data_IF_842138686558
#
_entry.id   IF_842138686558
#
_cell.length_a   1.000
_cell.length_b   1.000
_cell.length_c   1.000
_cell.angle_alpha   90.00
_cell.angle_beta   90.00
_cell.angle_gamma   90.00
#
_symmetry.space_group_name_H-M   'P 1'
#
loop_
_entity.id
_entity.type
_entity.pdbx_description
1 polymer ?
#
# COMPACT_ATOMS: atom_id res chain seq x y z
N UNK A 1 16.88 19.36 26.76
CA UNK A 1 15.52 19.51 27.51
C UNK A 1 14.95 20.97 27.67
N UNK A 2 14.13 20.65 26.21
CA UNK A 2 12.96 22.23 25.89
C UNK A 2 13.09 21.56 23.96
N UNK A 3 12.19 20.46 23.57
CA UNK A 3 12.34 19.86 22.17
C UNK A 3 10.87 20.11 22.08
N UNK A 4 9.80 20.93 22.92
CA UNK A 4 8.61 20.41 22.34
C UNK A 4 7.93 21.59 22.42
N UNK A 5 7.81 23.24 22.70
CA UNK A 5 7.34 23.66 23.53
C UNK A 5 6.85 24.92 21.80
N UNK A 6 7.21 24.96 20.73
CA UNK A 6 7.23 25.98 19.69
C UNK A 6 6.11 25.45 18.53
N UNK A 7 5.95 23.69 18.69
CA UNK A 7 4.93 23.33 17.54
C UNK A 7 3.57 23.69 18.65
N UNK A 8 3.41 24.00 19.66
CA UNK A 8 1.75 23.67 20.37
C UNK A 8 1.36 25.34 20.39
N UNK A 9 0.76 25.83 19.19
CA UNK A 9 -0.38 27.10 19.88
C UNK A 9 -1.29 26.77 20.50
N UNK A 10 -0.95 27.36 22.32
CA UNK A 10 -2.05 27.31 22.93
C UNK A 10 -2.95 28.50 22.94
N UNK A 11 -3.94 28.70 22.94
CA UNK A 11 -4.55 29.88 22.22
C UNK A 11 -5.84 30.27 23.27
N UNK A 12 -6.14 29.56 24.41
CA UNK A 12 -7.31 29.93 25.29
C UNK A 12 -7.45 30.30 26.55
N UNK A 13 -7.29 31.58 26.11
CA UNK A 13 -7.74 32.80 27.07
C UNK A 13 -9.13 33.16 27.42
N UNK A 14 -9.64 33.02 28.12
CA UNK A 14 -10.62 33.64 28.95
C UNK A 14 -10.53 34.88 29.30
N UNK A 15 -11.56 35.84 28.34
CA UNK A 15 -11.65 37.11 29.25
C UNK A 15 -13.08 37.56 28.97
N UNK A 16 -13.35 37.99 30.31
CA UNK A 16 -13.94 38.32 31.14
C UNK A 16 -15.49 39.34 30.61
N UNK A 17 -16.06 39.34 30.27
CA UNK A 17 -17.54 40.11 29.99
C UNK A 17 -17.42 41.37 31.02
N UNK A 18 -16.92 42.50 30.89
CA UNK A 18 -18.05 44.03 31.44
C UNK A 18 -18.16 45.04 29.91
N UNK A 19 -19.43 45.87 30.75
CA UNK A 19 -20.25 46.37 29.45
C UNK A 19 -20.38 48.15 29.78
N UNK A 20 -20.61 48.52 28.80
CA UNK A 20 -21.33 49.73 28.22
C UNK A 20 -19.97 51.13 28.39
N UNK A 21 -20.78 52.23 28.57
CA UNK A 21 -20.28 52.83 26.71
C UNK A 21 -20.31 54.47 26.39
N UNK A 22 -19.46 54.67 25.11
CA UNK A 22 -19.06 56.08 24.99
C UNK A 22 -19.82 56.65 23.61
N UNK A 23 -20.51 57.26 22.89
CA UNK A 23 -20.82 57.57 22.21
C UNK A 23 -19.57 58.89 21.38
N UNK A 24 -18.95 58.92 20.44
CA UNK A 24 -18.42 60.65 19.95
C UNK A 24 -17.88 60.65 18.31
N UNK A 25 -19.21 60.79 17.34
CA UNK A 25 -18.95 61.49 16.27
C UNK A 25 -17.63 61.36 15.71
N UNK A 26 -17.84 60.86 14.44
CA UNK A 26 -17.27 61.17 12.86
C UNK A 26 -15.53 61.91 12.65
N UNK A 27 -15.25 61.91 11.61
CA UNK A 27 -15.93 61.37 10.15
C UNK A 27 -15.27 60.59 9.00
N UNK A 28 -15.83 60.12 8.33
CA UNK A 28 -15.32 58.92 7.41
C UNK A 28 -13.88 59.36 6.57
N UNK A 29 -12.92 58.35 7.07
CA UNK A 29 -11.59 57.89 6.26
C UNK A 29 -11.78 56.46 6.01
N UNK A 30 -10.85 56.28 4.99
CA UNK A 30 -10.77 55.00 4.09
C UNK A 30 -10.99 53.74 5.07
N UNK A 31 -11.97 53.08 4.71
CA UNK A 31 -12.08 51.61 4.87
C UNK A 31 -10.88 50.64 4.60
N UNK A 32 -9.71 50.92 5.34
CA UNK A 32 -8.21 49.76 4.92
C UNK A 32 -9.11 48.39 5.63
N UNK A 33 -10.25 47.78 5.17
CA UNK A 33 -10.09 46.33 5.64
C UNK A 33 -8.92 45.67 5.40
N UNK A 34 -8.56 45.61 6.74
CA UNK A 34 -7.16 44.24 7.03
C UNK A 34 -8.00 43.40 6.59
N UNK A 35 -7.63 43.06 5.22
CA UNK A 35 -7.33 41.43 4.33
C UNK A 35 -6.39 40.39 5.04
N UNK A 36 -6.74 39.46 5.93
CA UNK A 36 -6.09 38.45 5.95
C UNK A 36 -5.24 38.10 7.44
N UNK A 37 -6.33 37.58 8.26
CA UNK A 37 -5.64 36.24 9.62
C UNK A 37 -5.84 34.90 8.85
N UNK A 38 -4.53 34.85 8.84
CA UNK A 38 -3.75 33.50 8.32
C UNK A 38 -4.13 32.68 7.14
N UNK A 39 -4.03 32.96 6.06
CA UNK A 39 -3.76 31.92 5.04
C UNK A 39 -2.18 31.80 5.56
N UNK A 40 -2.04 30.33 5.43
CA UNK A 40 -0.63 29.61 5.43
C UNK A 40 0.36 29.98 3.92
N UNK A 41 1.58 30.29 3.92
CA UNK A 41 2.13 30.44 2.76
C UNK A 41 1.98 29.35 1.63
N UNK A 42 1.97 29.99 0.37
CA UNK A 42 1.60 28.63 -0.40
C UNK A 42 2.70 27.83 -0.33
N UNK A 43 2.47 26.31 -0.36
CA UNK A 43 3.84 25.28 -0.49
C UNK A 43 4.64 25.78 -1.95
N UNK A 44 5.60 26.21 -2.09
CA UNK A 44 5.98 26.46 -3.10
C UNK A 44 7.70 26.86 -3.08
N UNK A 45 8.51 27.55 -4.51
CA UNK A 45 9.89 27.63 -4.62
C UNK A 45 10.02 28.20 -3.16
N UNK A 46 9.99 29.03 -2.90
CA UNK A 46 10.02 30.51 -2.00
C UNK A 46 10.34 30.16 -0.89
N UNK A 47 9.27 28.85 -0.55
CA UNK A 47 8.84 28.40 0.73
C UNK A 47 9.82 27.06 0.83
N UNK A 48 10.21 26.55 -0.02
CA UNK A 48 11.18 25.29 0.13
C UNK A 48 12.72 26.32 0.22
N UNK A 49 13.01 26.91 -0.18
CA UNK A 49 14.16 27.71 -0.21
C UNK A 49 14.56 28.61 1.27
N UNK A 50 13.59 28.90 2.09
CA UNK A 50 13.53 29.34 3.23
C UNK A 50 13.35 27.93 4.43
N UNK A 51 13.23 26.69 3.99
CA UNK A 51 13.10 25.68 4.59
C UNK A 51 14.75 24.86 4.93
N UNK A 52 15.32 25.49 3.52
CA UNK A 52 16.46 24.88 3.29
C UNK A 52 17.55 26.00 4.13
N UNK A 53 17.31 27.08 4.37
CA UNK A 53 18.39 27.89 5.38
C UNK A 53 17.43 27.19 6.57
N UNK A 54 16.41 27.39 6.86
CA UNK A 54 16.02 26.77 8.57
C UNK A 54 16.70 25.19 8.57
N UNK A 55 16.76 24.71 7.54
CA UNK A 55 17.52 23.22 8.10
C UNK A 55 19.38 23.85 8.20
N UNK A 56 19.86 24.60 7.64
CA UNK A 56 21.25 24.78 7.87
C UNK A 56 21.59 25.94 9.25
N UNK A 57 20.43 26.27 9.61
CA UNK A 57 20.29 26.98 10.88
C UNK A 57 20.37 25.74 11.96
N UNK A 58 19.58 25.02 11.38
CA UNK A 58 19.13 23.61 12.62
C UNK A 58 20.09 22.45 12.70
N UNK A 59 20.92 22.71 11.68
CA UNK A 59 22.67 21.70 11.43
C UNK A 59 23.41 22.78 11.74
N UNK A 60 23.32 23.70 12.41
CA UNK A 60 24.46 24.35 12.05
C UNK A 60 26.06 24.43 12.81
N UNK A 61 26.22 23.09 13.27
CA UNK A 61 27.41 21.94 13.58
C UNK A 61 27.24 21.34 11.63
N UNK A 62 26.83 21.25 11.17
CA UNK A 62 27.56 20.65 9.49
C UNK A 62 27.76 21.45 8.68
N UNK A 63 28.50 21.24 7.79
CA UNK A 63 29.18 22.49 6.82
C UNK A 63 28.54 22.71 5.42
N UNK A 64 27.12 22.85 5.83
CA UNK A 64 25.98 23.19 4.85
C UNK A 64 26.24 24.69 4.19
N UNK A 65 26.81 24.81 2.92
CA UNK A 65 27.09 25.92 2.06
C UNK A 65 25.88 26.00 1.15
N UNK A 66 25.36 25.31 0.62
CA UNK A 66 24.25 24.77 -0.61
C UNK A 66 25.49 24.78 -1.71
N UNK A 67 26.40 24.02 -1.68
CA UNK A 67 27.49 23.40 -2.75
C UNK A 67 27.23 22.19 -2.65
N UNK A 68 28.04 21.53 -3.79
CA UNK A 68 27.91 20.19 -4.39
C UNK A 68 28.90 19.69 -3.27
N UNK A 69 29.86 20.36 -2.68
CA UNK A 69 30.70 19.22 -1.59
C UNK A 69 29.33 18.87 -0.57
N UNK A 70 29.01 20.32 0.07
CA UNK A 70 28.35 20.53 0.92
C UNK A 70 27.03 18.82 0.97
N UNK A 71 26.99 18.15 -0.22
CA UNK A 71 25.80 16.99 -0.12
C UNK A 71 26.70 15.90 0.68
N UNK A 72 27.85 15.79 0.55
CA UNK A 72 28.46 14.64 1.42
C UNK A 72 27.86 14.36 2.91
N UNK A 73 28.17 16.21 3.75
CA UNK A 73 27.70 16.44 5.20
C UNK A 73 25.82 15.34 4.99
N UNK A 74 25.26 15.84 4.54
CA UNK A 74 23.86 15.83 4.34
C UNK A 74 23.90 13.97 4.38
N UNK A 75 24.63 12.73 3.40
CA UNK A 75 24.52 11.67 3.63
C UNK A 75 25.00 11.45 4.93
N UNK A 76 26.12 11.77 5.18
CA UNK A 76 27.00 11.61 6.70
C UNK A 76 25.52 11.69 7.63
N UNK A 77 24.85 12.87 7.83
CA UNK A 77 23.90 12.92 8.71
C UNK A 77 22.48 12.36 9.01
N UNK A 78 22.35 12.05 7.61
CA UNK A 78 20.99 11.18 7.00
C UNK A 78 21.30 9.72 7.51
N UNK A 79 22.44 9.59 7.42
CA UNK A 79 23.34 7.78 7.69
C UNK A 79 23.66 7.44 9.32
N UNK A 80 23.42 8.98 10.11
CA UNK A 80 23.64 8.52 11.29
C UNK A 80 22.74 7.79 12.32
N UNK A 81 23.53 6.65 13.06
CA UNK A 81 22.97 6.28 13.95
C UNK A 81 22.24 7.55 15.19
N UNK A 82 22.63 8.22 15.40
CA UNK A 82 22.15 9.58 15.85
C UNK A 82 21.05 10.32 15.31
N UNK A 83 20.26 10.40 13.98
CA UNK A 83 19.63 11.03 13.58
C UNK A 83 18.41 10.50 14.76
N UNK A 84 17.35 11.59 14.77
CA UNK A 84 16.30 11.17 15.36
C UNK A 84 15.17 10.14 14.68
N UNK A 85 15.35 10.19 13.20
CA UNK A 85 14.24 9.42 12.66
C UNK A 85 14.71 7.98 13.32
N UNK A 86 16.57 7.98 12.94
CA UNK A 86 17.25 6.38 13.13
C UNK A 86 17.07 5.52 14.94
N UNK A 87 17.15 6.88 15.57
CA UNK A 87 16.14 6.82 17.49
C UNK A 87 15.45 6.42 17.26
N UNK A 88 14.46 6.80 17.39
CA UNK A 88 12.72 7.10 17.24
C UNK A 88 11.91 5.71 16.94
N UNK A 89 12.66 5.31 15.46
CA UNK A 89 12.56 4.10 14.45
C UNK A 89 13.17 2.55 15.71
N UNK A 90 14.13 3.16 16.28
CA UNK A 90 15.08 1.85 17.38
C UNK A 90 14.34 1.86 18.30
N UNK A 91 13.11 2.65 19.23
CA UNK A 91 12.78 2.72 19.88
C UNK A 91 11.36 1.79 19.99
N UNK A 92 10.90 0.26 20.39
CA UNK A 92 9.36 -0.12 19.91
C UNK A 92 8.11 0.66 20.86
N UNK A 93 8.52 1.51 21.62
CA UNK A 93 7.74 2.33 22.60
C UNK A 93 7.27 3.81 21.92
N UNK A 94 7.79 3.86 20.19
CA UNK A 94 7.50 4.71 19.73
C UNK A 94 6.21 4.98 18.48
N UNK A 95 5.58 5.51 18.74
CA UNK A 95 3.99 5.67 18.10
C UNK A 95 4.34 6.02 16.47
N UNK A 96 3.73 4.89 15.69
CA UNK A 96 3.94 4.93 14.13
C UNK A 96 3.73 6.44 13.54
N UNK A 97 2.37 6.49 14.01
CA UNK A 97 1.64 8.01 13.34
C UNK A 97 2.62 9.39 13.83
N UNK A 98 3.29 9.38 15.22
CA UNK A 98 4.35 10.36 15.46
C UNK A 98 5.90 10.09 14.71
N UNK A 99 6.18 9.02 14.38
CA UNK A 99 7.29 8.72 13.34
C UNK A 99 7.10 9.09 12.11
N UNK A 100 5.90 8.85 11.90
CA UNK A 100 5.89 9.42 9.88
C UNK A 100 5.74 10.67 9.70
N UNK A 101 5.22 11.60 10.78
CA UNK A 101 5.23 12.99 11.16
C UNK A 101 6.55 13.62 11.25
N UNK A 102 7.61 12.69 11.82
CA UNK A 102 8.83 13.33 12.24
C UNK A 102 9.85 12.99 11.23
N UNK A 103 9.33 11.32 10.03
CA UNK A 103 9.85 11.28 8.94
C UNK A 103 9.57 11.99 7.66
N UNK A 104 8.50 12.59 7.40
CA UNK A 104 7.69 13.77 6.96
C UNK A 104 8.95 15.57 7.06
N UNK A 105 8.78 15.35 8.13
CA UNK A 105 9.24 16.41 8.53
C UNK A 105 11.01 16.76 7.90
N UNK A 106 11.34 15.62 8.52
CA UNK A 106 13.32 15.31 8.23
C UNK A 106 13.47 15.05 6.26
N UNK A 107 12.16 14.71 5.76
CA UNK A 107 12.70 14.66 4.53
C UNK A 107 12.13 15.99 3.39
N UNK A 108 11.43 16.74 4.08
CA UNK A 108 10.64 18.03 3.95
C UNK A 108 12.55 18.58 4.03
N UNK A 109 13.07 18.75 4.74
CA UNK A 109 14.31 19.70 5.68
C UNK A 109 15.23 19.52 4.81
N UNK A 110 15.30 17.93 4.32
CA UNK A 110 16.37 17.38 3.41
C UNK A 110 16.33 17.46 1.86
N UNK A 111 15.08 17.17 1.49
CA UNK A 111 14.83 17.50 0.18
C UNK A 111 14.92 19.10 -0.24
N UNK A 112 14.52 19.93 0.58
CA UNK A 112 14.58 21.46 -0.17
C UNK A 112 16.06 21.54 0.56
N UNK A 113 16.61 21.17 1.20
CA UNK A 113 18.14 21.77 1.12
C UNK A 113 18.69 21.09 -0.01
N UNK A 114 18.70 19.92 -0.38
CA UNK A 114 19.29 19.03 -1.63
C UNK A 114 18.64 19.75 -2.75
N UNK A 115 17.20 20.26 -2.62
CA UNK A 115 16.80 20.89 -4.31
C UNK A 115 17.29 22.21 -4.02
N UNK A 116 17.60 23.23 -3.11
CA UNK A 116 18.24 24.32 -3.41
C UNK A 116 19.88 24.00 -3.87
N UNK A 117 20.65 22.77 -3.10
CA UNK A 117 21.85 22.77 -3.87
C UNK A 117 21.42 22.75 -5.72
N UNK A 118 21.07 21.83 -5.71
CA UNK A 118 20.41 21.95 -7.42
C UNK A 118 20.37 22.99 -7.90
N UNK A 119 19.27 23.72 -7.62
CA UNK A 119 18.92 25.43 -7.60
C UNK A 119 20.35 25.89 -8.19
N UNK A 120 20.85 26.26 -7.21
CA UNK A 120 22.22 26.81 -6.70
C UNK A 120 23.55 27.05 -7.71
N UNK A 121 23.86 25.49 -7.40
CA UNK A 121 24.88 24.81 -8.12
C UNK A 121 24.80 24.05 -9.74
N UNK A 122 23.61 24.11 -10.07
CA UNK A 122 23.14 22.98 -11.05
C UNK A 122 22.32 23.86 -11.91
N UNK A 123 21.97 25.08 -11.66
CA UNK A 123 21.08 25.92 -12.79
C UNK A 123 19.72 24.86 -12.78
N UNK A 124 19.20 24.05 -11.84
CA UNK A 124 18.11 23.57 -11.14
C UNK A 124 16.60 24.91 -11.21
N UNK A 125 15.27 24.10 -11.68
CA UNK A 125 14.26 25.06 -11.46
C UNK A 125 13.09 24.44 -10.92
N UNK A 126 12.71 24.57 -9.60
CA UNK A 126 11.89 24.18 -8.72
C UNK A 126 10.41 23.81 -9.91
N UNK A 127 10.03 22.65 -10.10
CA UNK A 127 8.86 22.63 -11.17
C UNK A 127 7.95 21.58 -10.26
N UNK A 128 6.35 22.25 -10.65
CA UNK A 128 5.49 20.65 -10.13
C UNK A 128 5.12 20.08 -11.52
N UNK A 129 5.53 18.65 -11.23
CA UNK A 129 4.73 17.66 -11.64
C UNK A 129 4.22 17.03 -10.81
N UNK A 130 2.77 16.08 -11.78
CA UNK A 130 2.29 15.68 -11.09
C UNK A 130 1.71 15.99 -9.49
N UNK A 131 1.29 17.16 -9.50
CA UNK A 131 1.25 18.06 -7.72
C UNK A 131 2.03 17.80 -7.08
N UNK A 132 3.45 16.82 -7.48
CA UNK A 132 4.76 17.17 -6.53
C UNK A 132 5.65 17.86 -7.12
N UNK A 133 6.26 18.56 -6.30
CA UNK A 133 7.47 19.53 -6.37
C UNK A 133 8.99 18.32 -6.73
N UNK A 134 9.25 18.82 -7.89
CA UNK A 134 10.75 18.32 -8.01
C UNK A 134 11.74 19.16 -8.80
N UNK A 135 13.35 18.81 -8.77
CA UNK A 135 14.06 20.02 -9.18
C UNK A 135 14.26 19.88 -10.92
N UNK A 136 14.23 20.65 -11.85
CA UNK A 136 14.50 20.34 -13.64
C UNK A 136 15.94 20.78 -13.82
N UNK A 137 16.94 20.02 -13.30
CA UNK A 137 18.23 20.21 -13.26
C UNK A 137 18.72 19.86 -14.90
N UNK A 138 19.01 21.18 -15.30
CA UNK A 138 19.81 21.22 -17.37
C UNK A 138 20.93 19.49 -17.31
N UNK A 139 20.56 18.73 -18.61
CA UNK A 139 21.67 17.42 -18.10
C UNK A 139 22.39 17.77 -19.76
N UNK A 140 21.44 18.39 -20.68
CA UNK A 140 21.87 18.44 -22.20
C UNK A 140 21.88 20.05 -22.53
N UNK A 141 21.90 20.08 -23.61
CA UNK A 141 21.49 21.65 -24.77
C UNK A 141 19.93 21.87 -24.69
N UNK A 142 19.38 20.89 -24.10
CA UNK A 142 17.63 20.74 -24.50
C UNK A 142 16.96 19.67 -23.85
N UNK A 143 17.85 19.35 -22.77
CA UNK A 143 17.32 18.36 -21.79
C UNK A 143 17.29 18.41 -20.54
N UNK A 144 16.65 18.19 -19.92
CA UNK A 144 16.63 17.99 -18.27
C UNK A 144 15.89 17.24 -17.62
N UNK A 145 16.98 16.74 -16.45
CA UNK A 145 16.54 15.56 -15.40
C UNK A 145 15.68 16.19 -14.27
N UNK A 146 14.08 15.46 -14.29
CA UNK A 146 13.33 15.73 -12.54
C UNK A 146 14.12 14.89 -11.83
N UNK A 147 14.06 15.66 -10.83
CA UNK A 147 15.11 14.73 -9.53
C UNK A 147 13.73 15.15 -8.09
N UNK A 148 12.96 13.82 -8.05
CA UNK A 148 12.42 14.12 -6.90
C UNK A 148 12.98 14.13 -5.73
N UNK A 149 13.23 15.46 -5.52
CA UNK A 149 13.84 15.62 -4.43
C UNK A 149 13.50 14.81 -2.56
N UNK A 150 12.07 15.23 -2.31
CA UNK A 150 11.64 14.55 -1.07
C UNK A 150 11.79 13.18 -1.45
N UNK A 151 11.13 12.25 -2.27
CA UNK A 151 11.51 11.30 -2.00
C UNK A 151 13.00 10.81 -1.61
N UNK A 152 13.99 10.72 -2.43
CA UNK A 152 15.08 10.40 -2.26
C UNK A 152 15.50 10.85 -0.87
N UNK A 153 14.80 12.47 -0.40
CA UNK A 153 15.27 12.52 1.00
C UNK A 153 14.58 11.68 2.11
N UNK A 154 13.26 10.74 2.04
CA UNK A 154 12.75 10.22 2.37
C UNK A 154 13.60 8.85 2.75
N UNK A 155 13.96 8.11 1.18
CA UNK A 155 14.78 6.87 1.43
C UNK A 155 16.00 6.86 1.86
N UNK A 156 16.85 8.48 1.91
CA UNK A 156 17.97 8.68 2.35
C UNK A 156 18.36 8.84 4.30
N UNK A 157 16.59 8.97 4.23
CA UNK A 157 16.73 8.79 6.57
C UNK A 157 15.91 7.63 6.70
N UNK A 158 15.30 7.26 5.92
CA UNK A 158 15.02 5.67 6.44
C UNK A 158 15.85 4.18 6.06
N UNK A 159 16.90 4.62 4.85
CA UNK A 159 17.56 3.76 4.58
C UNK A 159 19.16 4.22 4.19
N UNK A 160 19.91 3.73 3.31
CA UNK A 160 21.10 4.28 2.88
C UNK A 160 21.48 5.01 2.11
N UNK A 161 22.08 6.76 2.88
CA UNK A 161 21.49 7.88 1.89
C UNK A 161 21.83 8.00 0.52
N UNK A 162 21.18 8.33 -0.17
CA UNK A 162 21.29 8.51 -1.56
C UNK A 162 22.06 10.33 -2.17
N UNK A 163 22.07 11.11 -1.59
CA UNK A 163 22.27 12.48 -2.24
C UNK A 163 23.16 13.19 -2.84
N UNK A 164 24.47 12.08 -2.44
CA UNK A 164 25.80 12.16 -3.47
C UNK A 164 25.72 11.49 -4.69
N UNK A 165 25.11 9.94 -4.69
CA UNK A 165 25.08 8.90 -5.44
C UNK A 165 24.07 9.50 -6.31
N UNK A 166 23.06 10.07 -5.96
CA UNK A 166 21.80 11.07 -7.28
C UNK A 166 22.96 12.11 -7.68
N UNK A 167 23.94 13.17 -7.20
CA UNK A 167 24.32 14.29 -7.55
C UNK A 167 25.50 13.38 -8.25
N UNK A 168 26.06 12.61 -8.51
CA UNK A 168 27.39 11.52 -9.45
C UNK A 168 26.60 11.26 -10.61
N UNK A 169 25.11 11.26 -10.90
CA UNK A 169 23.87 10.86 -11.82
C UNK A 169 24.11 11.90 -12.33
N UNK A 170 23.90 12.67 -12.15
CA UNK A 170 23.53 14.09 -12.41
C UNK A 170 24.91 14.52 -13.10
N UNK A 171 25.75 14.30 -12.79
CA UNK A 171 27.22 14.76 -13.22
C UNK A 171 27.59 14.07 -14.84
N UNK A 172 27.19 12.47 -14.62
CA UNK A 172 27.50 11.63 -15.38
C UNK A 172 26.63 12.00 -16.50
N UNK A 173 25.67 12.09 -16.59
CA UNK A 173 24.45 12.50 -17.64
C UNK A 173 24.91 14.01 -18.58
N UNK A 174 25.21 15.17 -17.37
CA UNK A 174 25.53 16.59 -17.75
C UNK A 174 27.26 16.44 -18.70
N UNK A 175 27.86 14.96 -18.07
CA UNK A 175 29.04 15.01 -19.31
C UNK A 175 28.82 14.04 -20.51
N UNK A 176 27.49 13.49 -20.67
CA UNK A 176 27.31 13.01 -21.81
C UNK A 176 27.21 11.55 -21.61
N UNK A 177 27.61 10.73 -20.48
CA UNK A 177 28.23 9.52 -20.47
C UNK A 177 27.04 8.94 -19.26
N UNK A 178 25.52 9.24 -19.17
CA UNK A 178 24.71 8.55 -19.27
C UNK A 178 23.12 8.59 -19.93
N UNK A 179 22.59 7.48 -19.75
CA UNK A 179 21.03 7.14 -20.54
C UNK A 179 20.25 8.31 -20.02
N UNK A 180 18.89 8.32 -20.86
CA UNK A 180 17.92 9.81 -20.72
C UNK A 180 17.13 9.28 -19.44
N UNK A 181 17.15 7.87 -18.48
CA UNK A 181 16.41 7.73 -17.75
C UNK A 181 16.03 8.52 -16.68
N UNK A 182 15.09 8.95 -15.84
CA UNK A 182 14.60 9.99 -15.18
C UNK A 182 15.69 9.80 -13.54
N UNK A 183 15.91 10.24 -13.17
CA UNK A 183 17.03 10.47 -11.76
C UNK A 183 16.06 10.16 -10.39
N UNK A 184 15.82 8.98 -10.43
CA UNK A 184 15.60 8.59 -8.87
C UNK A 184 16.06 7.82 -8.19
N UNK A 185 16.32 7.16 -6.61
CA UNK A 185 17.08 7.15 -6.07
C UNK A 185 17.97 5.79 -6.20
N UNK A 186 19.15 5.74 -5.56
CA UNK A 186 20.07 4.50 -6.07
C UNK A 186 19.89 3.66 -5.23
N UNK A 187 18.76 3.16 -5.56
CA UNK A 187 18.35 2.15 -4.50
C UNK A 187 17.33 1.03 -5.09
N UNK A 188 16.38 2.16 -6.09
CA UNK A 188 15.69 1.42 -6.96
C UNK A 188 16.72 0.65 -8.37
N UNK A 189 17.17 -0.14 -7.73
CA UNK A 189 18.32 -0.60 -8.73
C UNK A 189 17.71 -1.36 -9.86
N UNK A 190 17.27 -1.22 -11.04
CA UNK A 190 16.32 -1.27 -12.07
C UNK A 190 17.66 -1.80 -12.50
N UNK A 191 17.97 -3.11 -13.01
CA UNK A 191 18.67 -3.83 -14.01
C UNK A 191 18.87 -2.78 -15.52
N UNK A 192 19.60 -2.48 -16.12
CA UNK A 192 19.26 -2.80 -17.66
C UNK A 192 18.60 -3.67 -18.69
N UNK A 193 17.89 -4.96 -17.63
CA UNK A 193 17.42 -5.83 -17.92
C UNK A 193 15.64 -5.00 -17.84
N UNK A 194 15.35 -4.63 -18.92
CA UNK A 194 13.74 -3.91 -18.64
C UNK A 194 12.79 -5.44 -18.57
N UNK A 195 12.82 -6.51 -17.94
CA UNK A 195 12.22 -7.66 -16.98
C UNK A 195 12.44 -7.57 -15.79
N UNK A 196 13.43 -6.99 -15.25
CA UNK A 196 13.59 -6.83 -13.81
C UNK A 196 13.44 -5.83 -13.18
N UNK A 197 13.04 -4.68 -14.38
CA UNK A 197 12.21 -3.57 -14.03
C UNK A 197 10.71 -3.90 -13.63
N UNK A 198 10.57 -4.54 -14.70
CA UNK A 198 8.80 -4.89 -14.33
C UNK A 198 8.37 -5.69 -12.96
N UNK A 199 9.65 -6.45 -12.64
CA UNK A 199 9.40 -7.35 -11.83
C UNK A 199 9.48 -6.11 -10.47
N UNK A 200 10.42 -4.98 -10.37
CA UNK A 200 10.47 -4.46 -9.56
C UNK A 200 9.30 -3.23 -9.40
N UNK A 201 9.00 -2.91 -10.37
CA UNK A 201 7.75 -1.80 -10.12
C UNK A 201 6.59 -2.75 -9.71
N UNK A 202 6.23 -3.85 -10.20
CA UNK A 202 5.42 -4.97 -9.61
C UNK A 202 5.49 -5.00 -8.14
N UNK A 203 6.71 -5.17 -7.32
CA UNK A 203 6.77 -5.88 -5.91
C UNK A 203 6.68 -3.99 -5.32
N UNK A 204 6.71 -3.39 -6.08
CA UNK A 204 7.18 -1.98 -5.42
C UNK A 204 5.23 -1.48 -5.16
N UNK A 205 4.16 -1.67 -6.22
CA UNK A 205 3.36 -1.37 -5.99
C UNK A 205 2.22 -2.88 -5.04
N UNK A 206 2.99 -3.77 -4.88
CA UNK A 206 2.82 -4.87 -3.46
C UNK A 206 2.67 -4.45 -2.18
N UNK A 207 3.82 -3.58 -2.21
CA UNK A 207 4.72 -3.23 -0.70
C UNK A 207 3.94 -1.68 -0.60
N UNK A 208 3.71 -0.40 -1.53
CA UNK A 208 3.04 0.51 -1.30
C UNK A 208 1.66 0.13 -0.55
N UNK A 209 0.82 -0.93 -1.28
CA UNK A 209 -0.44 -1.20 -1.22
C UNK A 209 -0.64 -2.14 -0.37
N UNK A 210 -0.15 -2.35 1.02
CA UNK A 210 -0.18 -3.86 1.62
C UNK A 210 -1.71 -3.69 2.07
N UNK A 211 -2.07 -2.92 2.63
CA UNK A 211 -3.73 -3.45 2.59
C UNK A 211 -4.83 -4.33 1.80
N UNK A 212 -4.08 -4.00 0.44
CA UNK A 212 -4.71 -4.69 -0.87
C UNK A 212 -4.37 -6.67 -1.05
N UNK A 213 -3.17 -6.19 0.00
CA UNK A 213 -2.64 -7.69 -0.31
C UNK A 213 -2.00 -8.56 -1.51
N UNK A 214 -1.31 -7.50 -2.19
CA UNK A 214 -1.12 -8.03 -3.88
C UNK A 214 0.30 -9.18 -3.58
N UNK A 215 -0.33 -10.23 -3.56
CA UNK A 215 0.55 -11.64 -3.65
C UNK A 215 1.41 -12.58 -4.49
N UNK A 216 0.66 -11.76 -5.96
CA UNK A 216 0.86 -12.48 -7.22
C UNK A 216 0.33 -13.53 -7.74
N UNK A 217 -0.29 -13.91 -7.01
CA UNK A 217 -1.61 -15.56 -7.16
C UNK A 217 -2.38 -14.78 -8.28
N UNK A 218 -3.55 -15.52 -9.15
CA UNK A 218 -4.41 -15.22 -9.45
C UNK A 218 -5.59 -14.50 -9.25
N UNK A 219 -5.77 -14.74 -7.45
CA UNK A 219 -6.90 -14.02 -6.92
C UNK A 219 -6.45 -13.05 -6.53
N UNK A 220 -5.26 -12.35 -6.53
CA UNK A 220 -5.26 -11.24 -6.03
C UNK A 220 -5.44 -10.42 -7.30
N UNK A 221 -5.56 -10.35 -8.36
CA UNK A 221 -5.93 -9.29 -9.39
C UNK A 221 -7.73 -8.95 -9.27
N UNK A 222 -8.37 -9.55 -8.63
CA UNK A 222 -9.64 -9.08 -7.77
C UNK A 222 -9.32 -7.94 -6.43
N UNK A 223 -8.41 -8.14 -6.05
CA UNK A 223 -8.19 -7.21 -5.05
C UNK A 223 -7.37 -6.03 -5.72
N UNK A 224 -6.47 -6.32 -6.77
CA UNK A 224 -5.86 -4.97 -8.00
C UNK A 224 -6.85 -3.93 -8.43
N UNK A 225 -8.18 -5.07 -8.56
CA UNK A 225 -9.18 -4.15 -9.62
C UNK A 225 -9.93 -3.47 -8.29
N UNK A 226 -9.88 -3.67 -7.29
CA UNK A 226 -10.94 -2.94 -6.14
C UNK A 226 -10.08 -1.67 -5.93
N UNK A 227 -8.33 -2.03 -5.41
CA UNK A 227 -7.35 -1.08 -5.62
C UNK A 227 -7.77 0.42 -6.78
N UNK A 228 -7.90 -0.30 -7.67
CA UNK A 228 -8.54 0.78 -8.49
C UNK A 228 -9.40 1.39 -8.50
N UNK A 229 -10.38 0.41 -8.52
CA UNK A 229 -12.17 1.11 -8.03
C UNK A 229 -11.91 2.28 -7.42
N UNK A 230 -10.94 2.08 -5.87
CA UNK A 230 -11.03 2.57 -4.61
C UNK A 230 -10.01 3.90 -4.88
N UNK A 231 -8.88 3.45 -5.06
CA UNK A 231 -7.83 4.97 -4.89
C UNK A 231 -8.05 5.55 -6.53
N UNK A 232 -8.31 5.03 -7.46
CA UNK A 232 -7.86 5.92 -8.99
C UNK A 232 -8.79 6.03 -9.71
N UNK A 233 -9.95 5.80 -9.18
CA UNK A 233 -11.38 6.18 -9.42
C UNK A 233 -11.72 7.90 -9.21
N UNK A 234 -10.96 8.39 -8.43
CA UNK A 234 -11.17 9.25 -8.33
C UNK A 234 -10.04 10.36 -9.33
N UNK A 235 -9.68 9.98 -9.66
CA UNK A 235 -8.73 10.80 -10.64
C UNK A 235 -9.30 11.13 -12.36
N UNK A 236 -9.37 11.95 -12.84
CA UNK A 236 -10.32 12.06 -14.19
C UNK A 236 -9.24 11.33 -15.40
N UNK A 237 -9.52 9.90 -15.57
CA UNK A 237 -8.63 9.56 -16.48
C UNK A 237 -9.30 9.07 -17.83
N UNK A 238 -10.63 9.43 -18.17
CA UNK A 238 -10.99 9.45 -19.19
C UNK A 238 -10.32 9.26 -20.63
N UNK A 239 -9.85 10.76 -20.60
CA UNK A 239 -9.53 11.77 -21.67
C UNK A 239 -7.62 11.66 -21.44
N UNK A 240 -7.19 10.59 -20.53
CA UNK A 240 -5.54 10.54 -20.70
C UNK A 240 -4.98 9.52 -21.37
N UNK A 241 -4.13 9.84 -22.05
CA UNK A 241 -3.59 8.70 -22.74
C UNK A 241 -1.88 8.65 -22.79
N UNK A 242 -1.34 7.51 -23.00
CA UNK A 242 -0.50 6.38 -22.09
C UNK A 242 1.11 7.53 -23.18
N UNK A 243 1.84 7.96 -22.32
CA UNK A 243 2.91 8.84 -22.54
C UNK A 243 2.92 10.45 -22.96
N UNK A 244 1.51 10.72 -23.00
CA UNK A 244 0.81 12.16 -22.63
C UNK A 244 1.86 12.89 -21.60
N UNK A 245 2.20 14.53 -21.90
CA UNK A 245 2.57 15.08 -21.30
C UNK A 245 1.49 15.80 -20.25
N UNK A 246 0.52 15.71 -20.42
CA UNK A 246 -0.07 16.08 -19.08
C UNK A 246 -0.29 15.43 -18.47
N UNK A 247 -0.62 15.97 -16.90
CA UNK A 247 -0.58 15.57 -15.66
C UNK A 247 -1.71 14.45 -15.14
N UNK A 248 -2.73 14.01 -16.03
CA UNK A 248 -4.01 12.60 -16.35
C UNK A 248 -3.56 11.55 -17.10
N UNK A 249 -2.68 12.05 -18.27
CA UNK A 249 -1.44 11.03 -19.08
C UNK A 249 -0.41 10.57 -18.27
N UNK A 250 0.34 11.73 -17.78
CA UNK A 250 1.51 11.43 -16.86
C UNK A 250 1.07 10.26 -15.62
N UNK A 251 0.24 10.70 -14.94
CA UNK A 251 -0.22 9.70 -13.50
C UNK A 251 -1.07 8.91 -14.34
N UNK A 252 -1.89 8.72 -15.50
CA UNK A 252 -2.33 7.29 -15.75
C UNK A 252 -0.78 6.41 -16.23
N UNK A 253 0.05 6.67 -17.45
CA UNK A 253 1.23 6.45 -17.42
C UNK A 253 2.08 5.28 -16.36
N UNK A 254 2.60 6.45 -15.55
CA UNK A 254 3.30 6.11 -13.77
C UNK A 254 2.55 4.39 -13.83
N UNK A 255 1.14 4.98 -13.63
CA UNK A 255 0.54 3.67 -13.10
C UNK A 255 -0.05 2.77 -13.64
N UNK A 256 -0.34 2.21 -14.72
CA UNK A 256 0.10 1.75 -16.18
C UNK A 256 1.02 0.80 -16.18
N UNK A 257 1.80 1.14 -15.59
CA UNK A 257 3.56 0.64 -15.64
C UNK A 257 3.73 -0.14 -14.63
N UNK A 258 3.06 0.31 -13.47
CA UNK A 258 3.43 -0.10 -12.05
C UNK A 258 2.02 -1.40 -12.16
N UNK A 259 0.79 -0.99 -12.37
CA UNK A 259 0.02 -2.42 -12.21
C UNK A 259 -0.27 -3.31 -13.29
N UNK A 260 0.34 -2.82 -14.27
CA UNK A 260 0.33 -3.92 -15.57
C UNK A 260 1.65 -4.58 -15.83
N UNK A 261 2.89 -4.01 -14.84
CA UNK A 261 3.90 -4.68 -14.76
C UNK A 261 3.77 -6.16 -13.80
N UNK A 262 2.81 -5.57 -12.77
CA UNK A 262 1.70 -6.53 -11.57
C UNK A 262 1.44 -7.37 -12.45
N UNK A 263 -0.04 -7.58 -13.23
CA UNK A 263 -0.78 -8.30 -14.14
C UNK A 263 0.67 -9.37 -14.83
N UNK A 264 1.68 -8.73 -15.34
CA UNK A 264 2.76 -9.17 -16.10
C UNK A 264 3.06 -10.00 -15.44
N UNK A 265 3.56 -10.24 -13.94
CA UNK A 265 3.99 -10.60 -13.04
C UNK A 265 3.02 -12.04 -12.79
N UNK A 266 1.97 -12.02 -12.62
CA UNK A 266 0.95 -13.24 -12.50
C UNK A 266 0.82 -14.15 -13.74
N UNK A 267 0.54 -13.17 -15.18
CA UNK A 267 1.17 -14.49 -16.02
C UNK A 267 2.38 -15.44 -15.96
N UNK A 268 3.32 -14.67 -15.41
CA UNK A 268 4.91 -15.36 -15.78
C UNK A 268 5.02 -16.23 -14.50
N UNK A 269 4.33 -15.86 -13.63
CA UNK A 269 4.47 -17.40 -12.28
C UNK A 269 3.59 -17.91 -12.53
N UNK A 270 2.10 -18.06 -13.15
CA UNK A 270 1.27 -19.15 -12.74
C UNK A 270 0.60 -19.74 -14.30
N UNK A 271 1.66 -18.91 -15.37
CA UNK A 271 1.01 -19.09 -16.59
C UNK A 271 2.45 -19.70 -17.77
N UNK A 272 3.62 -19.09 -17.33
CA UNK A 272 4.94 -19.35 -17.64
C UNK A 272 5.24 -18.40 -18.30
N UNK A 273 4.60 -17.35 -18.67
CA UNK A 273 4.63 -16.06 -19.77
C UNK A 273 6.00 -15.66 -19.33
N UNK A 274 6.72 -14.71 -20.62
CA UNK A 274 8.10 -14.73 -20.73
C UNK A 274 8.00 -13.24 -21.46
N UNK A 275 8.72 -12.24 -20.91
CA UNK A 275 8.43 -10.88 -21.28
C UNK A 275 9.69 -10.62 -22.54
N UNK A 276 9.06 -9.72 -23.57
CA UNK A 276 9.52 -9.49 -24.97
C UNK A 276 9.82 -8.41 -25.14
N UNK A 277 11.47 -7.50 -25.25
CA UNK A 277 11.81 -5.95 -24.84
C UNK A 277 12.44 -5.68 -26.21
N UNK A 278 12.21 -6.12 -27.20
CA UNK A 278 13.23 -5.97 -28.20
C UNK A 278 12.66 -4.27 -29.21
N UNK A 279 11.73 -3.81 -28.80
CA UNK A 279 10.72 -3.10 -29.36
C UNK A 279 9.66 -2.04 -28.37
N UNK A 280 8.59 -2.93 -27.86
CA UNK A 280 7.93 -2.34 -26.89
C UNK A 280 7.47 -3.56 -25.78
N UNK A 281 7.31 -3.32 -24.63
CA UNK A 281 7.35 -4.53 -23.77
C UNK A 281 5.80 -5.39 -23.61
N UNK A 282 6.28 -6.50 -24.48
CA UNK A 282 5.14 -6.93 -24.74
C UNK A 282 5.65 -8.61 -23.80
N UNK A 283 4.03 -9.19 -23.35
CA UNK A 283 4.48 -10.49 -22.48
C UNK A 283 3.71 -11.44 -23.24
N UNK A 284 4.38 -12.82 -23.47
CA UNK A 284 4.22 -13.82 -24.32
C UNK A 284 3.69 -15.06 -23.61
N UNK A 285 2.05 -15.30 -23.35
CA UNK A 285 1.57 -16.64 -22.86
C UNK A 285 1.79 -17.57 -23.12
N UNK A 286 2.51 -18.48 -22.79
CA UNK A 286 2.58 -20.01 -23.99
C UNK A 286 1.26 -20.76 -23.93
N UNK A 287 0.22 -21.20 -24.87
CA UNK A 287 -0.74 -22.30 -25.26
C UNK A 287 -0.22 -23.53 -25.79
N UNK A 288 -1.17 -24.18 -25.23
CA UNK A 288 -0.93 -25.82 -26.17
C UNK A 288 -0.91 -25.63 -28.00
N UNK A 289 -2.04 -24.93 -28.19
CA UNK A 289 -1.81 -24.85 -29.74
C UNK A 289 -1.10 -23.43 -30.30
N UNK A 290 -1.43 -21.77 -29.61
CA UNK A 290 -0.96 -20.74 -29.66
C UNK A 290 -0.86 -20.25 -28.71
N UNK A 291 0.44 -19.22 -28.71
CA UNK A 291 0.90 -18.35 -27.45
C UNK A 291 -0.28 -17.14 -27.91
N UNK A 292 -0.20 -16.21 -26.83
CA UNK A 292 -0.81 -15.16 -26.83
C UNK A 292 -0.04 -13.79 -26.20
N UNK A 293 -0.23 -12.79 -27.19
CA UNK A 293 0.64 -11.58 -27.54
C UNK A 293 -0.46 -10.35 -26.24
N UNK A 294 0.51 -10.01 -25.23
CA UNK A 294 -0.15 -8.64 -24.02
C UNK A 294 -0.07 -7.78 -24.17
N UNK A 295 -0.06 -6.61 -24.49
CA UNK A 295 0.49 -5.41 -23.54
C UNK A 295 0.02 -5.44 -22.04
N UNK A 296 0.95 -5.65 -21.19
CA UNK A 296 0.15 -5.50 -20.13
C UNK A 296 -0.03 -3.93 -19.87
N UNK A 297 0.65 -3.14 -20.31
CA UNK A 297 0.74 -1.31 -19.93
C UNK A 297 -0.09 -0.78 -20.33
N UNK A 298 -1.17 -1.26 -21.82
CA UNK A 298 -2.12 -0.63 -22.68
C UNK A 298 -3.87 -1.50 -21.67
N UNK A 299 -3.27 -2.85 -21.26
CA UNK A 299 -4.33 -3.12 -20.56
C UNK A 299 -4.53 -2.96 -18.83
N UNK A 300 -3.88 -2.52 -18.28
CA UNK A 300 -3.46 -1.78 -16.92
C UNK A 300 -4.17 -0.40 -17.04
N UNK A 301 -3.96 0.53 -18.42
CA UNK A 301 -4.44 1.57 -18.41
C UNK A 301 -5.87 1.63 -19.01
N UNK A 302 -6.55 0.91 -19.60
CA UNK A 302 -7.42 0.52 -19.83
C UNK A 302 -8.29 0.39 -18.77
N UNK A 303 -7.65 -0.86 -17.57
CA UNK A 303 -8.49 -1.18 -16.14
C UNK A 303 -8.62 0.20 -15.04
N UNK A 304 -7.70 1.02 -15.18
CA UNK A 304 -7.22 2.64 -14.38
C UNK A 304 -8.25 3.69 -15.03
N UNK A 305 -8.68 3.21 -16.05
CA UNK A 305 -10.09 4.36 -16.80
C UNK A 305 -11.68 3.86 -16.69
N UNK A 306 -11.08 2.44 -15.65
CA UNK A 306 -12.53 1.99 -15.28
C UNK A 306 -13.30 0.78 -16.93
N UNK A 307 -12.29 1.13 -17.82
CA UNK A 307 -12.88 0.50 -19.44
C UNK A 307 -12.62 -1.27 -19.43
N UNK A 308 -11.96 -1.55 -18.05
CA UNK A 308 -11.45 -2.97 -18.10
C UNK A 308 -11.52 -3.60 -16.18
N UNK A 309 -11.11 -5.05 -16.32
CA UNK A 309 -10.79 -4.98 -15.40
C UNK A 309 -9.36 -6.69 -15.21
N UNK A 310 -8.54 -6.07 -15.00
CA UNK A 310 -7.68 -7.36 -14.15
C UNK A 310 -8.04 -8.52 -14.56
N UNK A 311 -8.68 -8.92 -13.46
CA UNK A 311 -9.51 -10.11 -13.03
C UNK A 311 -10.41 -10.60 -14.57
N UNK A 312 -10.95 -10.01 -15.32
CA UNK A 312 -11.27 -10.75 -16.37
C UNK A 312 -10.93 -10.52 -18.09
N UNK A 313 -9.82 -9.63 -17.71
CA UNK A 313 -8.35 -9.71 -18.73
C UNK A 313 -7.78 -11.32 -18.27
N UNK A 314 -7.38 -11.72 -17.22
CA UNK A 314 -6.80 -12.86 -16.91
C UNK A 314 -7.57 -13.79 -17.21
N UNK A 315 -8.82 -14.01 -16.90
CA UNK A 315 -9.78 -15.17 -17.32
C UNK A 315 -9.64 -15.50 -18.71
N UNK A 316 -10.32 -14.43 -19.23
CA UNK A 316 -10.41 -14.44 -20.74
C UNK A 316 -9.01 -14.98 -21.42
N UNK A 317 -7.80 -14.34 -21.06
CA UNK A 317 -6.45 -15.10 -21.79
C UNK A 317 -6.30 -16.59 -21.16
N UNK A 318 -6.61 -16.83 -20.09
CA UNK A 318 -6.77 -18.55 -19.80
C UNK A 318 -7.36 -19.28 -20.75
N UNK A 319 -8.61 -18.75 -20.77
CA UNK A 319 -9.75 -19.39 -21.91
C UNK A 319 -9.48 -19.35 -23.30
N UNK A 320 -9.06 -18.61 -23.60
CA UNK A 320 -8.59 -18.26 -24.95
C UNK A 320 -7.22 -19.83 -25.01
N UNK A 321 -6.42 -19.58 -24.71
CA UNK A 321 -5.48 -20.57 -24.64
C UNK A 321 -5.63 -21.77 -24.08
N UNK A 322 -7.09 -22.30 -23.77
CA UNK A 322 -7.32 -23.09 -22.99
C UNK A 322 -6.66 -23.96 -21.64
N UNK A 323 -5.89 -23.40 -21.18
CA UNK A 323 -5.67 -23.35 -19.95
C UNK A 323 -6.67 -23.77 -19.13
N UNK A 324 -7.93 -23.53 -19.17
CA UNK A 324 -9.14 -24.04 -18.60
C UNK A 324 -9.08 -25.87 -18.15
N UNK A 325 -8.32 -25.96 -18.65
CA UNK A 325 -8.42 -28.08 -18.64
C UNK A 325 -7.68 -28.72 -19.16
N UNK A 326 -6.73 -29.61 -18.40
CA UNK A 326 -6.39 -30.73 -18.33
C UNK A 326 -6.32 -31.32 -17.02
N UNK A 327 -6.45 -33.28 -16.64
CA UNK A 327 -6.78 -33.53 -15.70
C UNK A 327 -5.80 -33.41 -14.53
N UNK A 328 -6.03 -32.53 -13.70
CA UNK A 328 -5.31 -32.70 -12.40
C UNK A 328 -4.59 -34.15 -12.09
N UNK A 329 -3.77 -34.62 -12.29
CA UNK A 329 -2.57 -35.41 -11.48
C UNK A 329 -3.19 -34.49 -10.24
N UNK A 330 -3.74 -35.72 -9.49
CA UNK A 330 -4.43 -35.21 -8.01
C UNK A 330 -2.92 -35.34 -6.94
N UNK A 331 -1.77 -35.69 -7.14
CA UNK A 331 -0.51 -35.68 -6.33
C UNK A 331 -0.33 -34.40 -6.84
N UNK A 332 -0.57 -33.38 -7.60
CA UNK A 332 0.75 -32.29 -8.00
C UNK A 332 -0.48 -31.26 -7.23
N UNK A 333 -1.87 -31.36 -7.47
CA UNK A 333 -3.00 -30.13 -7.09
C UNK A 333 -3.10 -30.12 -5.45
N UNK A 334 -2.92 -31.21 -5.04
CA UNK A 334 -2.82 -31.04 -3.77
C UNK A 334 -1.85 -30.76 -2.90
N UNK A 335 -0.82 -30.32 -3.90
CA UNK A 335 0.29 -30.20 -3.65
C UNK A 335 0.81 -28.68 -3.83
N UNK A 336 -0.75 -27.90 -4.69
CA UNK A 336 -0.18 -26.69 -4.83
C UNK A 336 -1.63 -25.79 -3.83
N UNK A 337 -2.38 -26.37 -3.05
CA UNK A 337 -3.48 -25.84 -2.15
C UNK A 337 -2.54 -25.69 -1.06
N UNK A 338 -1.76 -26.71 -0.84
CA UNK A 338 -1.03 -26.65 0.29
C UNK A 338 0.33 -26.08 0.38
N UNK A 339 1.13 -25.30 -0.97
CA UNK A 339 1.88 -24.35 -0.52
C UNK A 339 1.86 -23.18 0.27
N UNK A 340 2.83 -23.09 1.32
CA UNK A 340 2.41 -21.99 2.56
C UNK A 340 2.74 -20.47 2.06
N UNK A 341 1.56 -19.35 2.02
CA UNK A 341 2.38 -18.28 1.83
C UNK A 341 2.83 -17.72 3.11
N UNK A 342 3.90 -17.70 3.04
CA UNK A 342 4.56 -17.48 4.12
C UNK A 342 3.98 -15.94 4.80
N UNK A 343 2.81 -16.22 5.88
CA UNK A 343 1.90 -15.16 6.34
C UNK A 343 1.16 -15.12 7.00
N UNK A 344 0.87 -16.49 8.19
CA UNK A 344 -0.13 -16.58 9.08
C UNK A 344 0.38 -17.77 9.62
N UNK A 345 0.98 -18.36 10.74
CA UNK A 345 1.38 -19.30 11.14
C UNK A 345 1.15 -18.90 13.07
N UNK A 346 -0.32 -18.48 12.83
CA UNK A 346 -0.39 -18.16 14.46
C UNK A 346 -1.02 -19.96 15.36
N UNK A 347 0.09 -20.33 16.14
CA UNK A 347 0.24 -21.25 16.96
C UNK A 347 -1.06 -21.74 17.09
N UNK A 348 -1.18 -22.99 16.69
CA UNK A 348 -2.93 -23.17 16.88
C UNK A 348 -3.14 -23.60 18.52
N UNK A 349 -4.07 -23.15 19.21
CA UNK A 349 -4.07 -23.55 20.68
C UNK A 349 -4.73 -24.49 20.99
N UNK A 350 -4.46 -25.26 21.90
CA UNK A 350 -4.86 -26.75 21.84
C UNK A 350 -5.93 -26.80 22.33
N UNK A 351 -6.78 -27.82 21.70
CA UNK A 351 -8.55 -27.77 21.17
C UNK A 351 -9.07 -27.44 22.98
N UNK A 352 -8.72 -27.66 23.90
CA UNK A 352 -9.13 -27.14 25.28
C UNK A 352 -8.87 -25.73 25.28
N UNK A 353 -8.01 -25.24 24.79
CA UNK A 353 -8.01 -23.70 24.68
C UNK A 353 -8.69 -22.54 24.04
N UNK A 354 -9.11 -23.88 22.60
CA UNK A 354 -9.88 -23.48 21.56
C UNK A 354 -11.11 -23.10 21.69
N UNK A 355 -12.00 -24.60 22.58
CA UNK A 355 -13.10 -24.29 23.34
C UNK A 355 -13.45 -23.24 24.14
N UNK A 356 -11.89 -23.41 25.37
CA UNK A 356 -12.60 -22.29 26.73
C UNK A 356 -12.76 -20.70 25.73
N UNK A 357 -12.04 -20.49 24.50
CA UNK A 357 -12.05 -19.04 23.66
C UNK A 357 -13.16 -18.91 23.24
N UNK A 358 -14.31 -19.46 22.84
CA UNK A 358 -15.81 -20.18 22.28
C UNK A 358 -16.31 -19.80 23.39
N UNK A 359 -16.43 -20.28 24.45
CA UNK A 359 -16.87 -19.40 25.66
C UNK A 359 -17.29 -19.02 26.12
N UNK A 360 -15.68 -18.07 26.19
CA UNK A 360 -15.07 -16.87 26.89
C UNK A 360 -16.27 -15.88 25.76
N UNK A 361 -15.91 -16.02 24.04
CA UNK A 361 -16.77 -15.26 23.68
C UNK A 361 -18.22 -14.73 23.90
N UNK A 362 -18.65 -16.29 23.96
CA UNK A 362 -20.09 -15.72 24.56
C UNK A 362 -20.44 -15.34 25.78
N UNK A 363 -19.92 -15.71 26.44
CA UNK A 363 -19.60 -15.17 27.73
C UNK A 363 -19.60 -13.03 28.67
N UNK A 364 -18.21 -12.88 27.22
CA UNK A 364 -17.93 -11.83 27.05
C UNK A 364 -19.87 -10.81 26.41
N UNK A 365 -20.12 -11.37 25.73
CA UNK A 365 -21.67 -10.80 24.68
C UNK A 365 -22.87 -11.54 24.69
N UNK A 366 -23.29 -11.96 25.91
CA UNK A 366 -24.31 -12.35 26.10
C UNK A 366 -25.67 -11.78 25.69
N UNK A 367 -25.51 -10.52 24.96
CA UNK A 367 -26.62 -10.11 24.35
C UNK A 367 -26.71 -10.27 23.29
N UNK A 368 -26.00 -11.35 22.20
CA UNK A 368 -25.98 -12.20 21.15
C UNK A 368 -26.73 -13.22 20.76
N UNK A 369 -27.02 -13.82 22.34
CA UNK A 369 -27.24 -15.09 22.83
C UNK A 369 -26.57 -15.97 21.55
N UNK A 370 -25.07 -16.08 21.60
CA UNK A 370 -23.71 -16.73 21.05
C UNK A 370 -24.13 -18.21 21.54
N UNK A 371 -25.12 -19.43 21.41
CA UNK A 371 -25.57 -20.28 21.79
C UNK A 371 -24.60 -22.03 20.97
N UNK A 372 -23.85 -21.28 20.22
CA UNK A 372 -23.48 -22.14 19.39
C UNK A 372 -24.09 -22.95 17.96
N UNK A 373 -25.29 -22.60 18.23
CA UNK A 373 -26.25 -23.49 17.08
C UNK A 373 -26.12 -22.24 15.69
N UNK A 374 -26.01 -22.96 14.45
CA UNK A 374 -25.75 -22.74 13.22
C UNK A 374 -26.55 -21.17 13.21
N UNK A 375 -27.81 -21.27 13.85
CA UNK A 375 -28.27 -20.13 13.49
C UNK A 375 -27.62 -18.60 15.02
N UNK A 376 -26.71 -19.09 15.28
CA UNK A 376 -26.06 -18.09 16.13
C UNK A 376 -25.20 -17.72 15.32
N UNK A 377 -24.76 -18.18 14.00
CA UNK A 377 -23.54 -17.39 13.15
C UNK A 377 -24.25 -16.03 12.99
N UNK A 378 -25.52 -16.05 12.30
CA UNK A 378 -26.07 -14.62 11.71
C UNK A 378 -26.14 -13.37 12.69
N UNK A 379 -25.85 -14.18 14.19
CA UNK A 379 -25.80 -13.35 15.40
C UNK A 379 -24.31 -12.81 15.69
N UNK A 380 -23.64 -13.64 15.59
CA UNK A 380 -21.80 -13.17 15.16
C UNK A 380 -21.37 -12.36 14.04
N UNK A 381 -22.12 -12.50 13.08
CA UNK A 381 -21.98 -11.30 12.51
C UNK A 381 -22.78 -10.29 12.70
N UNK A 382 -23.97 -9.78 13.51
CA UNK A 382 -24.18 -8.75 13.86
C UNK A 382 -23.23 -8.46 15.03
N UNK A 383 -22.35 -9.19 15.76
CA UNK A 383 -21.70 -8.76 17.03
C UNK A 383 -19.93 -7.97 16.07
N UNK A 384 -19.96 -8.82 14.74
CA UNK A 384 -18.52 -8.20 14.28
C UNK A 384 -18.91 -6.75 13.40
N UNK A 385 -20.13 -6.97 12.85
CA UNK A 385 -20.47 -5.64 12.07
C UNK A 385 -21.04 -4.02 13.61
N UNK A 386 -21.38 -4.69 14.39
CA UNK A 386 -21.41 -3.75 15.39
C UNK A 386 -19.99 -3.44 16.44
N UNK A 387 -19.18 -4.12 16.43
CA UNK A 387 -18.08 -3.83 17.01
C UNK A 387 -16.80 -3.51 16.11
N UNK A 388 -15.61 -2.94 16.63
CA UNK A 388 -14.21 -2.56 16.09
C UNK A 388 -13.44 -3.61 15.88
N UNK A 389 -13.36 -4.08 14.55
CA UNK A 389 -12.00 -4.95 14.21
C UNK A 389 -10.94 -5.22 15.28
N UNK A 390 -10.53 -4.01 15.83
CA UNK A 390 -9.35 -3.85 16.72
C UNK A 390 -9.64 -4.40 18.12
N UNK A 391 -11.12 -4.20 18.20
CA UNK A 391 -11.59 -4.90 20.20
C UNK A 391 -11.68 -6.45 19.98
N UNK A 392 -12.10 -6.99 18.78
CA UNK A 392 -12.56 -8.47 18.55
C UNK A 392 -11.26 -9.74 18.52
N UNK A 393 -11.10 -10.45 19.64
CA UNK A 393 -10.26 -11.31 19.69
C UNK A 393 -10.52 -11.93 18.52
N UNK A 394 -9.84 -12.33 17.11
CA UNK A 394 -9.58 -13.03 15.90
C UNK A 394 -9.33 -14.16 16.55
N UNK A 395 -9.16 -15.01 17.70
CA UNK A 395 -9.32 -16.18 18.08
C UNK A 395 -10.42 -16.84 18.64
N UNK A 396 -10.75 -15.95 19.13
CA UNK A 396 -11.84 -16.15 20.13
C UNK A 396 -12.91 -16.26 19.26
N UNK A 397 -13.37 -15.57 18.10
CA UNK A 397 -14.22 -15.48 16.94
C UNK A 397 -14.35 -16.66 15.96
N UNK A 398 -12.71 -17.43 15.65
CA UNK A 398 -12.57 -18.24 14.99
C UNK A 398 -12.51 -19.52 15.78
N UNK A 399 -12.31 -19.60 17.13
CA UNK A 399 -12.70 -20.89 18.04
C UNK A 399 -14.24 -20.57 18.64
N UNK A 400 -14.94 -19.92 17.95
CA UNK A 400 -16.26 -20.07 18.29
C UNK A 400 -17.00 -20.70 17.07
N UNK A 401 -17.00 -19.86 15.51
CA UNK A 401 -16.86 -21.03 14.44
C UNK A 401 -16.53 -22.26 14.10
N UNK A 402 -15.30 -22.53 14.93
CA UNK A 402 -15.05 -24.05 14.67
C UNK A 402 -15.94 -24.89 15.70
N UNK A 403 -16.00 -24.11 17.18
CA UNK A 403 -17.41 -24.62 17.80
C UNK A 403 -18.37 -25.43 17.74
N UNK A 404 -18.95 -24.65 16.56
CA UNK A 404 -20.00 -24.46 15.69
C UNK A 404 -20.24 -25.70 15.07
N UNK A 405 -19.23 -25.81 13.49
CA UNK A 405 -18.89 -26.56 13.16
C UNK A 405 -18.61 -28.19 14.24
N UNK A 406 -17.69 -28.41 15.05
CA UNK A 406 -17.91 -29.61 15.84
C UNK A 406 -19.15 -29.75 16.46
N UNK A 407 -19.83 -28.87 16.82
CA UNK A 407 -21.19 -29.21 17.75
C UNK A 407 -22.43 -29.66 16.61
N UNK A 408 -22.66 -28.96 15.68
CA UNK A 408 -23.19 -29.34 14.43
C UNK A 408 -23.31 -30.60 13.33
N UNK A 409 -21.86 -30.60 13.00
CA UNK A 409 -21.58 -31.17 11.76
C UNK A 409 -20.50 -32.79 11.93
N UNK A 410 -20.12 -32.46 13.48
CA UNK A 410 -19.50 -33.29 13.64
C UNK A 410 -17.97 -33.42 13.38
N UNK A 411 -17.27 -32.12 12.84
CA UNK A 411 -16.43 -31.62 12.68
C UNK A 411 -15.68 -31.76 13.45
N UNK A 412 -14.00 -32.10 13.15
CA UNK A 412 -12.85 -32.39 14.22
C UNK A 412 -11.93 -31.31 13.69
N UNK A 413 -11.04 -30.94 14.74
CA UNK A 413 -9.88 -30.01 14.51
C UNK A 413 -8.28 -30.84 13.92
N UNK A 414 -8.26 -30.75 13.11
CA UNK A 414 -6.79 -31.23 12.53
C UNK A 414 -5.60 -30.22 12.77
N UNK A 415 -4.80 -30.84 13.29
CA UNK A 415 -3.61 -30.22 13.56
C UNK A 415 -2.77 -30.53 12.01
N UNK A 416 -2.42 -29.29 11.76
CA UNK A 416 -2.28 -29.43 9.90
C UNK A 416 -0.79 -28.35 10.25
N UNK A 417 0.53 -28.73 10.70
CA UNK A 417 1.56 -28.03 10.49
C UNK A 417 1.83 -26.69 10.07
N UNK A 418 1.58 -26.80 8.82
CA UNK A 418 1.87 -25.82 7.83
C UNK A 418 0.92 -25.25 7.45
N UNK A 419 -0.89 -25.40 8.11
CA UNK A 419 -2.22 -24.87 7.53
C UNK A 419 -2.77 -24.22 8.71
N UNK A 420 -2.00 -24.13 9.92
CA UNK A 420 -2.47 -23.02 10.96
C UNK A 420 -3.88 -24.16 11.81
N UNK A 421 -5.16 -23.24 11.26
CA UNK A 421 -6.21 -23.92 12.24
C UNK A 421 -7.32 -24.50 11.11
N UNK A 422 -7.43 -25.70 11.72
CA UNK A 422 -7.82 -26.93 10.51
C UNK A 422 -9.07 -27.51 10.70
N UNK A 423 -10.50 -27.46 9.91
CA UNK A 423 -11.20 -28.29 10.49
C UNK A 423 -11.86 -29.23 9.24
N UNK A 424 -12.38 -30.56 10.05
CA UNK A 424 -11.83 -31.46 8.96
C UNK A 424 -13.44 -31.87 9.06
N UNK A 425 -14.61 -31.47 7.99
CA UNK A 425 -15.72 -31.77 8.18
C UNK A 425 -15.52 -33.76 7.69
N UNK A 426 -16.83 -34.08 8.43
CA UNK A 426 -17.37 -35.79 7.76
C UNK A 426 -17.53 -35.37 6.57
N UNK A 427 -17.05 -35.88 5.54
CA UNK A 427 -17.43 -36.02 4.05
C UNK A 427 -18.90 -37.64 3.91
N UNK A 428 -19.86 -37.85 3.73
CA UNK A 428 -20.58 -39.39 3.60
C UNK A 428 -20.45 -39.62 2.81
N UNK A 429 -19.86 -39.15 1.00
CA UNK A 429 -20.39 -39.63 -0.09
C UNK A 429 -18.93 -40.06 -0.46
N UNK A 430 -17.34 -39.48 0.09
CA UNK A 430 -16.34 -39.91 -0.08
C UNK A 430 -15.22 -39.91 1.13
N UNK A 431 -14.36 -40.92 1.21
CA UNK A 431 -13.74 -41.58 2.39
C UNK A 431 -12.49 -39.93 3.03
N UNK A 432 -12.40 -39.09 2.30
CA UNK A 432 -11.74 -37.95 2.58
C UNK A 432 -12.34 -36.73 2.91
N UNK A 433 -12.11 -36.14 4.35
CA UNK A 433 -13.08 -35.39 4.98
C UNK A 433 -12.35 -34.06 4.29
N UNK A 434 -13.58 -33.13 4.31
CA UNK A 434 -13.62 -31.90 3.72
C UNK A 434 -12.97 -30.93 4.58
N UNK A 435 -11.88 -30.06 4.47
CA UNK A 435 -10.64 -29.24 4.93
C UNK A 435 -11.42 -27.89 4.89
N UNK A 436 -11.32 -27.14 6.12
CA UNK A 436 -11.74 -25.96 6.23
C UNK A 436 -10.76 -25.08 6.92
N UNK A 437 -9.58 -24.66 6.16
CA UNK A 437 -9.16 -23.79 6.77
C UNK A 437 -9.66 -22.55 7.61
N UNK A 438 -9.36 -22.27 8.86
CA UNK A 438 -10.08 -20.65 9.20
C UNK A 438 -9.57 -19.75 9.35
N UNK A 439 -8.26 -19.63 8.96
CA UNK A 439 -7.61 -17.63 8.68
C UNK A 439 -8.36 -17.34 7.46
N UNK A 440 -8.46 -17.70 6.11
CA UNK A 440 -8.62 -16.58 5.20
C UNK A 440 -10.16 -16.38 5.49
N UNK A 441 -11.56 -17.62 6.07
CA UNK A 441 -12.64 -17.94 6.25
C UNK A 441 -12.65 -16.36 7.14
N UNK A 442 -12.02 -16.34 8.30
CA UNK A 442 -12.46 -15.26 9.72
C UNK A 442 -11.65 -13.90 9.10
N UNK A 443 -10.60 -13.63 7.97
CA UNK A 443 -10.21 -12.65 7.22
C UNK A 443 -11.71 -12.07 6.74
N UNK A 444 -12.08 -13.02 6.03
CA UNK A 444 -13.05 -12.46 4.48
C UNK A 444 -14.37 -12.14 5.62
N UNK A 445 -14.78 -13.14 6.87
CA UNK A 445 -15.73 -12.52 7.38
C UNK A 445 -15.69 -11.19 8.03
N UNK A 446 -14.35 -11.11 8.71
CA UNK A 446 -13.97 -9.92 10.09
C UNK A 446 -13.51 -8.45 8.82
N UNK A 447 -13.18 -9.14 7.85
CA UNK A 447 -13.11 -7.60 6.61
C UNK A 447 -14.66 -6.91 6.26
N UNK A 448 -15.59 -7.49 6.24
CA UNK A 448 -16.88 -7.63 5.82
C UNK A 448 -17.43 -8.42 4.14
N UNK A 449 -16.13 -8.78 3.56
CA UNK A 449 -16.35 -9.26 2.18
C UNK A 449 -17.31 -10.91 1.56
N UNK A 450 -17.65 -11.36 3.05
CA UNK A 450 -18.26 -12.42 3.63
C UNK A 450 -19.22 -12.32 4.52
N UNK A 451 -19.83 -13.19 4.91
CA UNK A 451 -20.64 -13.34 6.66
C UNK A 451 -20.30 -15.31 7.08
N UNK A 452 -20.59 -15.00 8.57
CA UNK A 452 -20.33 -16.49 8.81
C UNK A 452 -21.58 -17.27 8.31
N UNK A 453 -22.34 -16.97 8.68
CA UNK A 453 -23.74 -17.37 7.79
C UNK A 453 -23.79 -17.43 6.61
N UNK A 454 -23.17 -17.09 5.50
CA UNK A 454 -22.91 -17.19 4.32
C UNK A 454 -21.86 -18.45 3.60
N UNK A 455 -20.74 -18.25 4.57
CA UNK A 455 -19.49 -19.13 4.47
C UNK A 455 -19.80 -20.74 5.30
N UNK A 456 -20.83 -20.04 6.31
CA UNK A 456 -21.30 -21.77 6.47
C UNK A 456 -22.30 -22.77 5.16
N UNK A 457 -23.48 -21.60 5.04
CA UNK A 457 -24.32 -22.16 4.32
C UNK A 457 -23.21 -22.52 2.68
N UNK A 458 -22.52 -22.05 2.23
CA UNK A 458 -21.13 -22.66 1.16
C UNK A 458 -20.73 -23.80 1.63
N UNK A 459 -19.98 -23.76 2.77
CA UNK A 459 -19.38 -24.73 3.09
C UNK A 459 -20.12 -26.18 2.98
N UNK A 460 -21.02 -26.30 3.79
CA UNK A 460 -22.14 -27.30 3.47
C UNK A 460 -22.84 -27.75 1.99
N UNK A 461 -23.01 -26.67 1.21
CA UNK A 461 -23.06 -26.80 -0.07
C UNK A 461 -21.82 -27.72 -0.69
N UNK A 462 -21.10 -27.56 -0.41
CA UNK A 462 -19.85 -27.89 -0.97
C UNK A 462 -19.35 -29.46 -0.10
N UNK A 463 -19.73 -29.62 1.09
CA UNK A 463 -19.64 -30.90 1.19
C UNK A 463 -20.60 -31.74 1.29
N UNK A 464 -21.85 -31.52 0.87
CA UNK A 464 -22.98 -32.20 0.59
C UNK A 464 -23.46 -32.12 2.08
N UNK A 465 -23.06 -31.83 3.33
CA UNK A 465 -23.61 -31.88 4.42
C UNK A 465 -24.62 -31.48 4.71
N UNK A 466 -25.82 -32.38 5.74
CA UNK A 466 -27.11 -31.89 5.77
C UNK A 466 -27.12 -30.80 6.86
N UNK A 467 -27.27 -29.25 6.75
CA UNK A 467 -27.92 -28.54 7.11
C UNK A 467 -28.94 -27.37 7.36
N UNK A 468 -28.96 -26.36 8.10
CA UNK A 468 -30.08 -25.48 8.22
C UNK A 468 -29.68 -24.41 7.53
N UNK A 469 -30.10 -24.03 6.09
CA UNK A 469 -29.63 -22.65 5.57
C UNK A 469 -29.86 -21.56 6.98
N UNK A 470 -28.60 -21.21 6.66
CA UNK A 470 -28.29 -19.36 7.78
C UNK A 470 -28.59 -17.86 7.35
N UNK A 471 -28.62 -18.00 5.90
CA UNK A 471 -28.21 -16.77 5.51
C UNK A 471 -29.40 -16.07 5.37
N UNK A 472 -30.71 -16.04 5.36
CA UNK A 472 -32.32 -16.10 4.85
C UNK A 472 -32.64 -15.21 5.57
N UNK A 473 -31.58 -14.16 6.92
CA UNK A 473 -32.88 -13.50 7.93
C UNK A 473 -32.29 -11.64 7.62
#
# INVERSE_FOLDING_TARGET
MGLFDDWFGEGDRERSADETPTDGDAPAEANEQSTGEDAAPPVGPEWFARKAEEATAEWSDLPLDFSADSVAALDDHAGSDDNPVAVLAADPETDEEMLDRIREGYAISFGSYFGEVLVRAYDGEWTLVDDQWVVAVPVGEDDRAAVVVFDIAMASITGPPAFGTVLEQIEAKRAGDGDATPITHPGVGGSDDPTARFEADAADVAAEWPRYRLDFSPNSLVRLDTLVAEEFRRFDLDDAALGGEDGASAFLTAHAVETGGYLGEVFVRNCGAEWHTEAEPLLVVPGPEVDAQLDPVGIAADCLRGEDSFTATYEAVRSQLGLDSDPIDDDAAMAAITRPTEAFVVDAPGREALSDAAASLAEEWPEYDLDRSAASLARLDDLVAATDSETLDVTRVGAYLGAVFLEQYGAEWDDHDELGWVLALPDEADDDPAMIVLPPVLRDCLDGDDTFAAFHDTALEQTGTDGPSVSST
#
